data_IF_877205977854
#
_entry.id   IF_877205977854
#
_cell.length_a   1.000
_cell.length_b   1.000
_cell.length_c   1.000
_cell.angle_alpha   90.00
_cell.angle_beta   90.00
_cell.angle_gamma   90.00
#
_symmetry.space_group_name_H-M   'P 1'
#
loop_
_entity.id
_entity.type
_entity.pdbx_description
1 polymer ?
#
# COMPACT_ATOMS: atom_id res chain seq x y z
N UNK A 1 -1.65 -2.97 -43.53
CA UNK A 1 -0.94 -3.43 -42.55
C UNK A 1 -0.29 -3.10 -41.86
N UNK A 2 -0.91 -1.60 -41.22
CA UNK A 2 0.14 0.06 -40.61
C UNK A 2 -0.66 0.23 -39.54
N UNK A 3 -1.66 -0.59 -39.19
CA UNK A 3 -2.81 0.27 -38.31
C UNK A 3 -2.86 -0.76 -36.20
N UNK A 4 -2.26 -1.90 -36.65
CA UNK A 4 -1.68 -2.66 -35.76
C UNK A 4 -0.94 -2.22 -34.74
N UNK A 5 0.14 -1.00 -35.02
CA UNK A 5 1.19 -0.97 -33.81
C UNK A 5 1.05 0.21 -32.79
N UNK A 6 0.29 1.00 -33.29
CA UNK A 6 0.01 2.07 -32.40
C UNK A 6 -0.83 2.09 -30.91
N UNK A 7 -1.18 0.85 -30.91
CA UNK A 7 -2.60 0.74 -29.19
C UNK A 7 -1.33 0.32 -28.27
N UNK A 8 -0.32 -0.23 -28.12
CA UNK A 8 0.65 -0.53 -27.27
C UNK A 8 1.18 0.58 -26.97
N UNK A 9 0.84 1.29 -26.57
CA UNK A 9 1.28 2.49 -25.33
C UNK A 9 0.96 2.75 -24.89
N UNK A 10 1.38 1.17 -23.17
CA UNK A 10 0.88 0.96 -22.20
C UNK A 10 1.01 2.62 -21.22
N UNK A 11 0.04 2.93 -21.15
CA UNK A 11 -0.09 4.28 -20.18
C UNK A 11 0.74 4.17 -19.16
N UNK A 12 1.76 4.78 -19.07
CA UNK A 12 3.01 4.42 -17.72
C UNK A 12 1.74 4.88 -16.79
N UNK A 13 1.42 4.27 -15.59
CA UNK A 13 0.75 4.79 -14.52
C UNK A 13 2.19 5.35 -13.83
N UNK A 14 2.22 6.64 -14.31
CA UNK A 14 2.75 7.58 -13.20
C UNK A 14 2.15 7.34 -11.61
N UNK A 15 2.26 7.15 -11.03
CA UNK A 15 2.27 7.33 -9.19
C UNK A 15 2.28 9.30 -8.96
N UNK A 16 1.02 9.04 -8.57
CA UNK A 16 0.92 10.56 -7.77
C UNK A 16 1.42 11.03 -6.86
N UNK A 17 2.07 12.24 -6.24
CA UNK A 17 2.78 12.47 -5.31
C UNK A 17 3.15 11.73 -3.90
N UNK A 18 1.46 11.50 -3.63
CA UNK A 18 0.90 10.64 -2.80
C UNK A 18 1.31 9.17 -2.69
N UNK A 19 0.97 8.94 -3.85
CA UNK A 19 1.29 7.64 -4.03
C UNK A 19 3.08 7.49 -3.79
N UNK A 20 3.99 8.13 -4.58
CA UNK A 20 5.17 8.18 -4.24
C UNK A 20 5.31 8.22 -2.34
N UNK A 21 4.81 9.44 -2.21
CA UNK A 21 5.33 9.22 -0.35
C UNK A 21 4.90 7.67 0.22
N UNK A 22 3.84 7.20 0.10
CA UNK A 22 3.43 6.10 0.66
C UNK A 22 4.38 5.14 -0.02
N UNK A 23 5.07 4.91 -1.00
CA UNK A 23 6.18 4.18 -1.30
C UNK A 23 7.07 3.81 -0.40
N UNK A 24 7.36 5.77 -0.53
CA UNK A 24 9.00 6.27 -0.26
C UNK A 24 8.61 5.52 1.14
N UNK A 25 7.67 5.79 2.67
CA UNK A 25 7.27 5.48 4.07
C UNK A 25 7.46 3.88 4.10
N UNK A 26 6.70 3.16 2.53
CA UNK A 26 6.65 1.48 3.08
C UNK A 26 8.57 1.10 2.61
N UNK A 27 9.01 2.18 1.91
CA UNK A 27 10.35 1.62 1.75
C UNK A 27 10.85 1.52 2.84
N UNK A 28 11.09 3.05 4.09
CA UNK A 28 11.70 3.49 4.92
C UNK A 28 11.19 2.47 6.17
N UNK A 29 9.73 1.84 5.99
CA UNK A 29 8.92 0.99 7.47
C UNK A 29 10.02 -0.24 6.87
N UNK A 30 10.40 -0.79 5.66
CA UNK A 30 10.78 -2.09 5.66
C UNK A 30 12.35 -2.35 5.74
N UNK A 31 13.12 -0.98 5.08
CA UNK A 31 14.39 -1.10 5.99
C UNK A 31 14.84 -0.99 7.18
N UNK A 32 13.74 -0.16 8.66
CA UNK A 32 13.64 -0.56 9.16
C UNK A 32 13.72 -2.23 9.96
N UNK A 33 12.49 -2.86 8.98
CA UNK A 33 12.31 -4.23 9.53
C UNK A 33 13.34 -4.76 9.14
N UNK A 34 14.08 -4.86 8.43
CA UNK A 34 15.69 -5.49 8.09
C UNK A 34 16.32 -5.30 9.27
N UNK A 35 16.61 -4.04 9.65
CA UNK A 35 17.63 -3.49 10.66
C UNK A 35 17.11 -4.32 12.04
N UNK A 36 15.80 -4.28 12.39
CA UNK A 36 15.37 -5.20 13.73
C UNK A 36 15.46 -6.38 13.39
N UNK A 37 15.37 -6.96 12.55
CA UNK A 37 15.54 -8.12 12.50
C UNK A 37 17.23 -8.50 12.25
N UNK A 38 17.97 -7.86 12.26
CA UNK A 38 19.65 -8.01 12.37
C UNK A 38 19.97 -8.31 13.63
N UNK A 39 19.24 -7.27 14.62
CA UNK A 39 19.88 -7.26 16.03
C UNK A 39 18.63 -7.98 16.84
N UNK A 40 17.67 -8.92 15.93
CA UNK A 40 16.88 -9.63 16.93
C UNK A 40 17.74 -10.94 16.67
N UNK A 41 18.14 -11.42 15.66
CA UNK A 41 19.25 -12.71 14.96
C UNK A 41 20.28 -12.51 16.11
N UNK A 42 21.02 -11.63 16.48
CA UNK A 42 22.10 -10.95 17.55
C UNK A 42 21.45 -11.48 18.80
N UNK A 43 20.82 -11.03 19.08
CA UNK A 43 20.43 -11.34 20.67
C UNK A 43 19.30 -12.74 20.93
N UNK A 44 19.36 -13.29 19.60
CA UNK A 44 18.87 -14.91 19.81
C UNK A 44 20.42 -15.64 19.70
N UNK A 45 21.19 -15.11 18.97
CA UNK A 45 22.70 -15.79 19.33
C UNK A 45 23.57 -15.41 20.60
N UNK A 46 22.95 -14.22 20.84
CA UNK A 46 24.02 -13.50 22.70
C UNK A 46 22.95 -14.41 23.84
N UNK A 47 22.57 -12.83 24.22
CA UNK A 47 22.39 -13.63 25.79
C UNK A 47 20.69 -14.07 25.65
N UNK A 48 19.91 -14.18 24.55
CA UNK A 48 17.98 -14.82 24.29
C UNK A 48 17.38 -13.62 25.51
N UNK A 49 17.45 -12.56 25.90
CA UNK A 49 16.66 -12.10 26.82
C UNK A 49 15.16 -11.71 26.06
N UNK A 50 14.75 -12.58 26.53
CA UNK A 50 13.03 -13.01 26.11
C UNK A 50 12.27 -11.50 26.76
N UNK A 51 12.35 -10.53 26.89
CA UNK A 51 11.70 -9.31 27.33
C UNK A 51 12.20 -8.47 25.64
N UNK A 52 13.54 -8.39 25.28
CA UNK A 52 14.06 -7.73 24.72
C UNK A 52 13.54 -8.72 22.97
N UNK A 53 13.72 -10.11 22.97
CA UNK A 53 12.81 -10.40 21.51
C UNK A 53 11.69 -10.67 21.59
N UNK A 54 11.11 -10.43 22.61
CA UNK A 54 9.60 -9.88 22.56
C UNK A 54 9.25 -8.53 21.66
N UNK A 55 9.99 -7.59 22.43
CA UNK A 55 9.75 -6.27 21.75
C UNK A 55 10.20 -5.76 20.13
N UNK A 56 11.51 -6.54 20.17
CA UNK A 56 11.69 -6.33 18.72
C UNK A 56 11.08 -7.28 18.07
N UNK A 57 10.47 -8.38 18.30
CA UNK A 57 9.48 -8.91 17.21
C UNK A 57 8.23 -8.68 17.26
N UNK A 58 7.70 -7.87 18.41
CA UNK A 58 6.39 -6.82 18.19
C UNK A 58 6.69 -5.77 17.53
N UNK A 59 7.92 -5.21 17.15
CA UNK A 59 8.24 -4.11 16.50
C UNK A 59 8.67 -4.17 14.74
N UNK A 60 9.01 -5.66 14.41
CA UNK A 60 9.17 -5.88 13.06
C UNK A 60 7.43 -6.34 12.49
N UNK A 61 6.88 -7.12 13.12
CA UNK A 61 5.40 -6.99 12.99
C UNK A 61 4.52 -5.84 12.92
N UNK A 62 5.19 -4.78 13.16
CA UNK A 62 4.37 -3.57 13.48
C UNK A 62 4.90 -2.81 11.89
N UNK A 63 6.08 -2.48 11.78
CA UNK A 63 7.01 -2.36 10.43
C UNK A 63 6.19 -3.14 9.75
N UNK A 64 6.11 -4.59 9.35
CA UNK A 64 5.43 -5.18 8.14
C UNK A 64 3.69 -5.00 8.08
N UNK A 65 3.06 -4.90 9.04
CA UNK A 65 1.80 -4.36 9.15
C UNK A 65 1.75 -3.11 8.09
N UNK A 66 2.77 -1.85 8.96
CA UNK A 66 2.73 -0.52 8.24
C UNK A 66 3.09 -0.78 6.65
N UNK A 67 3.83 -1.73 6.49
CA UNK A 67 4.09 -1.78 4.70
C UNK A 67 3.15 -1.95 4.11
N UNK A 68 2.38 -2.74 4.43
CA UNK A 68 1.02 -3.71 3.78
C UNK A 68 0.22 -2.73 3.82
N UNK A 69 -0.24 -1.26 4.94
CA UNK A 69 -0.96 -0.45 4.80
C UNK A 69 -0.80 0.50 4.44
N UNK A 70 0.57 0.96 3.52
CA UNK A 70 0.61 2.01 2.65
C UNK A 70 0.92 1.48 1.54
N UNK A 71 1.47 0.38 0.86
CA UNK A 71 1.13 -0.65 -0.39
C UNK A 71 -0.07 -0.58 -0.68
N UNK A 72 -1.54 -0.85 -0.04
CA UNK A 72 -2.46 -0.76 -0.25
C UNK A 72 -3.14 0.16 -0.47
N UNK A 73 -2.18 1.48 -0.57
CA UNK A 73 -2.94 2.90 -0.69
C UNK A 73 -2.61 3.28 -2.30
N UNK A 74 -1.72 2.61 -2.53
CA UNK A 74 -1.56 2.55 -4.44
C UNK A 74 -2.14 2.16 -5.07
N UNK A 75 -2.89 3.12 -5.94
CA UNK A 75 -3.44 1.74 -6.92
C UNK A 75 -3.00 1.85 -8.39
N UNK A 76 -2.92 0.54 -8.75
CA UNK A 76 -2.50 0.60 -9.26
C UNK A 76 -3.82 -0.07 -10.70
N UNK A 77 -3.64 1.33 -11.79
CA UNK A 77 -4.65 0.97 -12.78
C UNK A 77 -5.51 2.12 -12.91
N UNK A 78 -6.35 1.88 -13.55
CA UNK A 78 -7.52 3.02 -14.23
C UNK A 78 -8.53 2.84 -12.85
N UNK A 79 -7.98 4.01 -11.66
CA UNK A 79 -8.52 4.06 -10.30
C UNK A 79 -9.93 4.08 -10.40
N UNK A 80 -10.16 3.15 -9.09
CA UNK A 80 -11.59 2.96 -8.83
C UNK A 80 -12.47 4.14 -9.32
N UNK A 81 -13.85 4.05 -10.24
CA UNK A 81 -14.66 5.28 -10.62
C UNK A 81 -15.56 4.45 -8.79
N UNK A 82 -15.79 5.57 -8.55
CA UNK A 82 -15.65 6.06 -7.05
C UNK A 82 -16.28 4.84 -6.47
N UNK A 83 -16.56 4.93 -5.25
CA UNK A 83 -16.40 3.59 -4.22
C UNK A 83 -17.72 3.29 -4.27
N UNK A 84 -18.22 2.04 -4.49
CA UNK A 84 -19.50 1.29 -4.64
C UNK A 84 -20.80 2.19 -4.03
N UNK A 85 -20.34 2.60 -2.45
CA UNK A 85 -21.19 3.24 -1.75
C UNK A 85 -21.07 4.87 -1.67
N UNK A 86 -20.41 5.67 -2.06
CA UNK A 86 -20.37 7.02 -2.94
C UNK A 86 -21.04 7.07 -4.43
N UNK A 87 -20.32 5.94 -5.07
CA UNK A 87 -21.27 5.68 -6.52
C UNK A 87 -23.12 5.84 -6.76
N UNK A 88 -23.65 4.66 -5.54
CA UNK A 88 -24.78 4.63 -4.81
C UNK A 88 -25.30 5.91 -4.48
N UNK A 89 -24.86 6.41 -3.34
CA UNK A 89 -25.08 7.97 -2.61
C UNK A 89 -25.11 8.60 -3.70
N UNK A 90 -24.49 8.62 -4.71
CA UNK A 90 -24.46 10.20 -5.86
C UNK A 90 -25.42 9.48 -7.01
N UNK A 91 -26.06 8.27 -6.99
CA UNK A 91 -27.14 7.92 -8.02
C UNK A 91 -28.47 7.82 -7.45
N UNK A 92 -28.61 8.12 -5.96
CA UNK A 92 -29.54 8.07 -5.45
C UNK A 92 -30.10 9.11 -5.10
N UNK A 93 -29.67 10.09 -5.20
CA UNK A 93 -29.56 11.93 -5.47
C UNK A 93 -30.37 12.28 -6.65
N UNK A 94 -29.62 11.58 -8.24
CA UNK A 94 -30.46 12.19 -9.07
C UNK A 94 -31.40 11.42 -9.79
N UNK A 95 -31.73 9.65 -9.32
CA UNK A 95 -32.63 9.61 -9.47
C UNK A 95 -34.32 9.88 -8.80
N UNK A 96 -33.71 10.57 -7.90
CA UNK A 96 -34.62 11.11 -7.01
C UNK A 96 -35.94 12.06 -7.59
N UNK A 97 -35.66 12.85 -8.47
CA UNK A 97 -36.40 13.51 -9.51
C UNK A 97 -36.89 13.16 -10.65
N UNK A 98 -36.35 12.12 -11.21
CA UNK A 98 -36.95 11.15 -12.31
C UNK A 98 -37.90 10.67 -12.29
N UNK A 99 -39.45 10.96 -11.99
CA UNK A 99 -40.11 9.90 -11.92
C UNK A 99 -40.91 9.25 -13.12
N UNK A 100 -41.19 7.56 -12.12
CA UNK A 100 -42.31 7.17 -13.30
C UNK A 100 -43.87 7.42 -12.47
#
# INVERSE_FOLDING_TARGET
>A
MEHAREELREPFLELTERELEAVDRACASADRAEELRWVYDEELVGERRPSILTKLSSEIRLCDRQVVDLVSRVQFGVGQAKSARHAYSANQRWHRDGSA
#
